data_IF_235958963411
#
_entry.id   IF_235958963411
#
_cell.length_a   1.000
_cell.length_b   1.000
_cell.length_c   1.000
_cell.angle_alpha   90.00
_cell.angle_beta   90.00
_cell.angle_gamma   90.00
#
_symmetry.space_group_name_H-M   'P 1'
#
loop_
_entity.id
_entity.type
_entity.pdbx_description
1 polymer ?
#
# COMPACT_ATOMS: atom_id res chain seq x y z
N UNK A 1 27.86 27.24 -17.36
CA UNK A 1 27.69 27.48 -16.16
C UNK A 1 26.22 27.07 -15.86
N UNK A 2 25.97 25.87 -15.28
CA UNK A 2 24.89 25.06 -14.89
C UNK A 2 23.95 25.75 -13.68
N UNK A 3 23.36 26.66 -13.78
CA UNK A 3 22.13 26.76 -12.77
C UNK A 3 21.16 25.38 -12.33
N UNK A 4 21.95 24.67 -11.10
CA UNK A 4 21.01 24.15 -10.43
C UNK A 4 19.32 24.79 -10.10
N UNK A 5 18.09 24.67 -10.62
CA UNK A 5 17.56 25.22 -9.46
C UNK A 5 16.98 24.22 -8.30
N UNK A 6 17.05 24.31 -7.19
CA UNK A 6 16.28 23.52 -6.62
C UNK A 6 14.97 23.91 -5.79
N UNK A 7 13.42 23.67 -6.14
CA UNK A 7 12.54 24.25 -6.21
C UNK A 7 11.89 24.21 -5.02
N UNK A 8 11.55 24.85 -3.69
CA UNK A 8 11.26 24.56 -2.72
C UNK A 8 10.53 26.00 -2.62
N UNK A 9 9.25 26.17 -3.35
CA UNK A 9 8.38 27.38 -2.70
C UNK A 9 9.46 28.85 -2.96
N UNK A 10 9.47 28.58 -5.01
CA UNK A 10 9.81 30.51 -4.99
C UNK A 10 8.86 30.73 -5.61
N UNK A 11 8.59 32.26 -4.97
CA UNK A 11 8.08 33.53 -5.71
C UNK A 11 8.31 33.38 -7.22
N UNK A 12 7.59 33.08 -8.54
CA UNK A 12 8.11 33.09 -9.66
C UNK A 12 7.88 34.95 -10.34
N UNK A 13 8.08 35.94 -9.60
CA UNK A 13 7.86 37.23 -9.70
C UNK A 13 8.49 37.89 -10.50
N UNK A 14 9.58 37.16 -10.84
CA UNK A 14 11.11 37.65 -11.56
C UNK A 14 11.52 36.54 -12.98
N UNK A 15 11.04 35.94 -13.33
CA UNK A 15 10.73 34.40 -14.43
C UNK A 15 10.18 34.89 -15.51
N UNK A 16 11.48 34.99 -16.58
CA UNK A 16 10.32 35.33 -18.12
C UNK A 16 10.37 33.55 -18.55
N UNK A 17 9.02 33.24 -19.29
CA UNK A 17 8.08 32.34 -19.45
C UNK A 17 9.21 31.65 -20.69
N UNK A 18 10.05 32.48 -21.66
CA UNK A 18 10.70 32.11 -22.56
C UNK A 18 11.54 31.50 -22.33
N UNK A 19 12.07 31.57 -21.29
CA UNK A 19 13.47 31.38 -20.55
C UNK A 19 13.58 29.85 -20.10
N UNK A 20 12.18 29.29 -19.80
CA UNK A 20 11.81 28.26 -19.51
C UNK A 20 11.79 26.92 -20.18
N UNK A 21 12.06 26.02 -19.98
CA UNK A 21 12.26 24.52 -20.43
C UNK A 21 11.15 23.80 -20.20
N UNK A 22 10.33 23.11 -21.44
CA UNK A 22 9.21 22.67 -21.48
C UNK A 22 8.93 21.37 -20.70
N UNK A 23 10.51 20.82 -19.71
CA UNK A 23 10.26 19.78 -18.48
C UNK A 23 9.84 21.05 -17.21
N UNK A 24 10.21 22.19 -16.88
CA UNK A 24 9.90 23.46 -15.80
C UNK A 24 8.55 23.28 -16.31
N UNK A 25 8.09 23.37 -17.12
CA UNK A 25 6.61 23.77 -17.30
C UNK A 25 5.80 22.53 -17.13
N UNK A 26 6.21 21.51 -17.33
CA UNK A 26 5.55 20.50 -16.99
C UNK A 26 5.62 20.62 -15.18
N UNK A 27 6.77 20.41 -14.73
CA UNK A 27 7.14 20.84 -13.23
C UNK A 27 5.82 21.32 -12.78
N UNK A 28 5.67 22.47 -13.44
CA UNK A 28 4.89 23.78 -12.31
C UNK A 28 3.23 22.93 -12.88
N UNK A 29 2.75 22.57 -13.73
CA UNK A 29 1.47 22.03 -14.19
C UNK A 29 1.04 21.04 -12.84
N UNK A 30 2.15 19.74 -13.03
CA UNK A 30 1.98 19.12 -11.71
C UNK A 30 1.85 19.36 -10.24
N UNK A 31 2.72 20.28 -9.97
CA UNK A 31 2.42 21.25 -8.85
C UNK A 31 1.01 22.19 -8.41
N UNK A 32 0.50 22.13 -9.58
CA UNK A 32 -0.65 23.03 -9.81
C UNK A 32 -2.21 21.76 -9.56
N UNK A 33 -1.88 20.89 -10.16
CA UNK A 33 -2.80 19.80 -10.23
C UNK A 33 -2.61 19.41 -8.91
N UNK A 34 -1.17 18.72 -8.28
CA UNK A 34 -1.06 18.23 -6.61
C UNK A 34 -1.71 19.58 -5.52
N UNK A 35 -2.09 20.86 -6.15
CA UNK A 35 -3.20 22.23 -5.06
C UNK A 35 -4.54 21.89 -5.32
N UNK A 36 -4.61 20.96 -6.38
CA UNK A 36 -6.15 21.14 -7.14
C UNK A 36 -6.37 21.93 -7.68
N UNK A 37 -5.53 22.66 -8.45
CA UNK A 37 -5.72 23.70 -9.43
C UNK A 37 -6.10 22.81 -10.88
N UNK A 38 -7.43 23.81 -11.59
CA UNK A 38 -7.24 22.51 -12.76
C UNK A 38 -6.10 23.10 -14.07
N UNK A 39 -5.95 22.10 -14.70
CA UNK A 39 -4.23 22.87 -15.05
C UNK A 39 -5.51 23.37 -16.91
N UNK A 40 -6.71 23.11 -16.87
CA UNK A 40 -7.05 23.66 -18.03
C UNK A 40 -7.02 25.44 -18.28
N UNK A 41 -6.85 25.85 -16.94
CA UNK A 41 -6.77 27.31 -16.66
C UNK A 41 -5.39 27.61 -16.37
N UNK A 42 -4.10 27.20 -17.10
CA UNK A 42 -2.80 27.38 -17.16
C UNK A 42 -2.17 29.04 -16.76
N UNK A 43 -3.03 30.38 -17.50
CA UNK A 43 -3.25 31.72 -16.58
C UNK A 43 -3.52 31.62 -15.59
N UNK A 44 -4.66 31.17 -14.94
CA UNK A 44 -4.76 31.39 -13.41
C UNK A 44 -3.93 30.51 -12.51
N UNK A 45 -3.30 29.17 -12.54
CA UNK A 45 -2.06 28.58 -11.99
C UNK A 45 -1.16 29.48 -12.16
N UNK A 46 -0.56 29.85 -13.19
CA UNK A 46 0.54 31.08 -13.10
C UNK A 46 0.60 31.99 -12.53
N UNK A 47 -0.56 32.64 -12.34
CA UNK A 47 -0.95 34.21 -11.65
C UNK A 47 -0.46 33.68 -10.10
N UNK A 48 -1.52 32.29 -9.71
CA UNK A 48 -1.51 31.81 -8.00
C UNK A 48 -0.13 31.46 -7.93
N UNK A 49 1.09 31.80 -8.60
CA UNK A 49 2.66 31.05 -8.51
C UNK A 49 3.19 32.32 -8.70
N UNK A 50 2.85 33.61 -8.87
CA UNK A 50 3.29 34.90 -8.80
C UNK A 50 4.04 35.26 -10.37
N UNK A 51 3.72 34.38 -11.46
CA UNK A 51 4.08 35.11 -12.71
C UNK A 51 3.32 36.66 -13.27
N UNK A 52 3.84 37.52 -13.41
CA UNK A 52 3.02 38.57 -13.88
C UNK A 52 1.82 38.12 -14.78
N UNK A 53 0.81 39.23 -15.24
CA UNK A 53 0.06 38.49 -16.12
C UNK A 53 0.39 38.25 -17.39
N UNK A 54 1.52 39.36 -17.82
CA UNK A 54 1.76 38.86 -19.78
C UNK A 54 2.42 37.70 -19.88
N UNK A 55 3.68 37.67 -18.64
CA UNK A 55 3.93 36.14 -18.35
C UNK A 55 3.38 35.10 -18.34
N UNK A 56 2.16 35.21 -17.64
CA UNK A 56 0.92 34.63 -17.41
C UNK A 56 0.33 33.73 -18.63
N UNK A 57 0.08 34.52 -19.71
CA UNK A 57 -0.51 34.90 -21.01
C UNK A 57 0.13 33.80 -21.98
N UNK A 58 1.75 34.16 -21.78
CA UNK A 58 2.69 33.33 -22.26
C UNK A 58 2.85 31.81 -21.92
N UNK A 59 2.72 31.48 -20.56
CA UNK A 59 2.64 29.78 -19.73
C UNK A 59 1.67 29.45 -20.39
N UNK A 60 0.08 30.05 -20.44
CA UNK A 60 -0.85 29.45 -21.21
C UNK A 60 -0.75 29.27 -22.21
N UNK A 61 -0.53 29.60 -23.07
CA UNK A 61 0.05 29.81 -24.88
C UNK A 61 0.97 28.19 -25.31
N UNK A 62 2.12 28.56 -24.22
CA UNK A 62 3.28 27.42 -24.40
C UNK A 62 3.03 25.89 -23.29
N UNK A 63 1.51 26.11 -22.81
CA UNK A 63 1.11 24.74 -22.13
C UNK A 63 -0.04 24.26 -23.42
N UNK A 64 -0.53 24.93 -23.95
CA UNK A 64 -1.31 24.63 -24.94
C UNK A 64 -0.80 23.85 -26.33
N UNK A 65 0.43 24.53 -26.61
CA UNK A 65 1.70 24.05 -27.22
C UNK A 65 2.30 22.88 -27.50
N UNK A 66 1.99 22.65 -26.07
CA UNK A 66 2.51 21.32 -25.25
C UNK A 66 1.89 19.84 -25.01
N UNK A 67 0.61 20.46 -25.27
CA UNK A 67 -1.10 19.64 -24.92
C UNK A 67 -1.53 19.20 -26.48
N UNK A 68 -1.63 20.35 -27.29
CA UNK A 68 -1.38 20.11 -28.52
C UNK A 68 -0.93 20.30 -29.41
N UNK A 69 0.04 18.24 -29.78
CA UNK A 69 0.93 18.24 -30.58
C UNK A 69 1.10 19.41 -31.72
N UNK A 70 1.54 19.54 -32.37
CA UNK A 70 2.28 20.37 -33.57
C UNK A 70 1.60 20.88 -34.99
N UNK A 71 1.73 21.80 -35.01
CA UNK A 71 1.25 22.32 -36.49
C UNK A 71 2.68 23.35 -36.88
N UNK A 72 3.18 23.36 -36.84
CA UNK A 72 4.10 24.20 -37.24
C UNK A 72 3.89 24.81 -38.62
N UNK A 73 3.41 26.04 -38.91
CA UNK A 73 3.01 27.24 -39.82
C UNK A 73 4.45 27.87 -40.42
N UNK A 74 3.72 27.50 -42.53
CA UNK A 74 4.86 28.04 -43.36
C UNK A 74 3.56 28.47 -44.23
N UNK A 75 3.52 29.62 -44.51
CA UNK A 75 2.55 30.12 -45.50
C UNK A 75 2.76 29.72 -47.02
N UNK A 76 1.40 29.71 -47.84
CA UNK A 76 1.62 30.41 -48.99
C UNK A 76 1.22 29.18 -50.18
N UNK A 77 0.27 30.21 -50.89
CA UNK A 77 -0.35 29.83 -52.37
C UNK A 77 -0.90 28.41 -52.88
N UNK A 78 -2.32 28.73 -53.14
CA UNK A 78 -3.07 27.81 -54.15
C UNK A 78 -3.87 26.72 -54.28
N UNK A 79 -4.94 26.35 -53.98
CA UNK A 79 -5.75 24.87 -54.31
C UNK A 79 -5.78 24.85 -55.73
N UNK A 80 -5.54 23.99 -55.81
CA UNK A 80 -7.39 23.05 -55.87
C UNK A 80 -7.40 21.68 -56.22
N UNK A 81 -8.63 21.22 -55.81
CA UNK A 81 -9.30 19.85 -56.12
C UNK A 81 -8.98 19.25 -54.80
N UNK A 82 -10.34 18.94 -54.22
CA UNK A 82 -10.87 17.93 -53.45
C UNK A 82 -10.91 16.50 -53.86
N UNK A 83 -10.99 15.27 -53.34
CA UNK A 83 -11.56 14.18 -53.57
C UNK A 83 -11.06 13.17 -53.12
N UNK A 84 -9.05 12.77 -52.99
CA UNK A 84 -8.77 11.84 -52.71
C UNK A 84 -7.16 11.82 -51.38
N UNK A 85 -7.99 13.34 -50.89
CA UNK A 85 -6.45 13.24 -49.62
C UNK A 85 -7.76 12.79 -48.34
N UNK A 86 -8.95 12.99 -48.19
CA UNK A 86 -9.64 13.06 -47.15
C UNK A 86 -9.26 11.02 -46.90
N UNK A 87 -9.52 10.57 -47.46
CA UNK A 87 -9.43 8.97 -47.65
C UNK A 87 -7.65 8.58 -47.12
N UNK A 88 -6.65 9.14 -47.57
CA UNK A 88 -5.56 9.34 -46.76
C UNK A 88 -5.07 10.01 -45.55
N UNK A 89 -5.87 10.79 -45.51
CA UNK A 89 -5.18 11.66 -44.09
C UNK A 89 -5.93 10.44 -42.78
N UNK A 90 -7.79 9.63 -43.48
CA UNK A 90 -8.25 8.59 -42.56
C UNK A 90 -7.42 7.66 -41.90
N UNK A 91 -6.32 7.26 -43.05
CA UNK A 91 -5.56 6.06 -42.99
C UNK A 91 -4.70 6.34 -42.67
N UNK A 92 -4.39 7.18 -42.52
CA UNK A 92 -2.94 7.98 -41.61
C UNK A 92 -3.34 8.47 -40.16
N UNK A 93 -4.25 9.20 -39.97
CA UNK A 93 -4.98 8.91 -38.38
C UNK A 93 -5.12 7.74 -37.74
N UNK A 94 -5.95 7.05 -38.46
CA UNK A 94 -6.03 5.41 -37.59
C UNK A 94 -4.70 4.43 -37.64
N UNK A 95 -3.88 4.79 -38.17
CA UNK A 95 -2.72 3.90 -38.22
C UNK A 95 -1.43 4.68 -37.08
N UNK A 96 -1.60 5.57 -36.73
CA UNK A 96 -1.17 6.47 -35.96
C UNK A 96 -1.84 6.16 -34.77
N UNK A 97 -3.14 6.50 -34.27
CA UNK A 97 -3.84 5.79 -33.27
C UNK A 97 -3.87 4.50 -32.80
N UNK A 98 -3.77 3.55 -34.33
CA UNK A 98 -3.81 2.15 -33.59
C UNK A 98 -1.94 1.92 -33.49
N UNK A 99 -0.98 2.68 -34.16
CA UNK A 99 0.73 2.47 -33.28
C UNK A 99 0.34 2.88 -31.83
N UNK A 100 -0.09 4.46 -31.49
CA UNK A 100 0.02 4.56 -30.49
C UNK A 100 -0.87 3.66 -29.53
N UNK A 101 -1.89 3.06 -29.61
CA UNK A 101 -2.28 2.01 -28.79
C UNK A 101 -1.52 0.59 -28.98
N UNK A 102 -1.11 0.23 -29.68
CA UNK A 102 -0.06 -0.53 -29.39
C UNK A 102 0.77 -0.66 -29.05
N UNK A 103 1.63 0.70 -29.30
CA UNK A 103 2.64 1.14 -28.35
C UNK A 103 1.90 0.78 -26.89
N UNK A 104 0.93 2.17 -26.38
CA UNK A 104 0.90 1.73 -25.02
C UNK A 104 0.23 0.64 -24.11
N UNK A 105 -0.30 -0.51 -25.32
CA UNK A 105 -0.52 -1.86 -24.66
C UNK A 105 1.24 -2.47 -24.46
N UNK A 106 1.91 -2.17 -25.27
CA UNK A 106 3.60 -2.87 -25.54
C UNK A 106 4.25 -2.06 -24.09
N UNK A 107 3.48 -0.85 -23.66
CA UNK A 107 4.71 -0.26 -22.09
C UNK A 107 3.81 -0.90 -21.46
N UNK A 108 2.27 -0.94 -20.95
CA UNK A 108 1.37 -1.85 -20.33
C UNK A 108 2.30 -3.36 -19.80
N UNK A 109 2.43 -3.76 -21.10
CA UNK A 109 2.37 -5.26 -20.84
C UNK A 109 3.73 -5.40 -20.84
N UNK A 110 4.38 -4.85 -20.95
CA UNK A 110 6.22 -4.85 -20.51
C UNK A 110 6.26 -4.15 -19.20
N UNK A 111 5.57 -3.27 -18.38
CA UNK A 111 5.66 -2.66 -17.46
C UNK A 111 5.18 -3.78 -16.42
N UNK A 112 3.94 -4.77 -16.89
CA UNK A 112 3.29 -5.85 -15.83
C UNK A 112 4.64 -7.34 -16.20
N UNK A 113 5.21 -7.27 -17.23
CA UNK A 113 6.17 -8.23 -17.24
C UNK A 113 7.25 -8.13 -16.74
N UNK A 114 7.90 -7.22 -16.37
CA UNK A 114 8.81 -6.56 -15.35
C UNK A 114 8.51 -6.42 -13.62
N UNK A 115 7.48 -6.73 -13.29
CA UNK A 115 7.20 -6.71 -12.02
C UNK A 115 7.06 -8.46 -11.40
N UNK A 116 7.40 -8.84 -10.40
CA UNK A 116 7.49 -9.69 -9.41
C UNK A 116 6.29 -9.99 -9.30
N UNK A 117 5.57 -11.22 -9.20
CA UNK A 117 4.28 -11.88 -9.01
C UNK A 117 4.00 -11.59 -7.32
N UNK A 118 3.39 -10.55 -7.02
CA UNK A 118 2.66 -10.38 -5.32
C UNK A 118 3.44 -9.28 -4.82
N UNK A 119 4.42 -8.58 -5.82
CA UNK A 119 4.58 -7.07 -5.48
C UNK A 119 3.74 -6.10 -5.63
N UNK A 120 2.49 -6.34 -6.38
CA UNK A 120 1.72 -5.12 -6.65
C UNK A 120 0.58 -4.49 -5.63
N UNK A 121 0.19 -5.70 -4.45
CA UNK A 121 -0.25 -5.99 -3.38
C UNK A 121 0.26 -4.96 -2.41
N UNK A 122 1.38 -4.67 -2.13
CA UNK A 122 1.94 -3.78 -1.17
C UNK A 122 2.01 -2.54 -2.10
N UNK A 123 2.01 -1.80 -3.74
CA UNK A 123 2.03 -1.06 -4.25
C UNK A 123 0.29 -0.10 -4.25
N UNK A 124 -0.65 -0.82 -4.08
CA UNK A 124 -1.55 -0.50 -3.86
C UNK A 124 -2.37 -0.33 -2.82
N UNK A 125 -1.26 -0.48 -1.60
CA UNK A 125 -1.32 -0.66 -0.07
C UNK A 125 -2.45 0.68 1.09
N UNK A 126 -3.53 0.45 0.11
CA UNK A 126 -4.72 1.42 1.14
C UNK A 126 -3.59 1.30 2.70
N UNK A 127 -3.72 2.54 3.05
CA UNK A 127 -3.69 2.43 4.30
C UNK A 127 -5.09 1.96 5.47
N UNK A 128 -5.75 2.02 4.33
CA UNK A 128 -7.33 1.66 5.10
C UNK A 128 -7.31 0.58 5.91
N UNK A 129 -6.87 -0.44 5.91
CA UNK A 129 -6.34 -1.50 6.39
C UNK A 129 -5.73 -1.73 7.95
N UNK A 130 -5.40 -0.44 8.42
CA UNK A 130 -4.76 -0.04 9.22
C UNK A 130 -5.91 0.37 10.33
N UNK A 131 -6.71 1.29 9.65
CA UNK A 131 -8.06 1.87 10.38
C UNK A 131 -8.86 1.03 10.96
N UNK A 132 -8.97 -0.16 9.97
CA UNK A 132 -10.29 -1.25 10.12
C UNK A 132 -9.57 -2.25 11.20
N UNK A 133 -8.71 -2.26 11.47
CA UNK A 133 -8.05 -3.33 12.78
C UNK A 133 -8.37 -2.67 14.12
N UNK A 134 -8.90 -1.21 14.22
CA UNK A 134 -8.99 -0.68 15.43
C UNK A 134 -10.77 -0.98 16.14
N UNK A 135 -11.33 -1.60 14.47
CA UNK A 135 -12.83 -1.76 15.23
C UNK A 135 -13.09 -3.27 14.85
N UNK A 136 -12.11 -4.52 14.78
CA UNK A 136 -11.80 -5.81 14.14
C UNK A 136 -12.04 -6.55 15.99
N UNK A 137 -13.12 -7.53 15.79
CA UNK A 137 -12.76 -8.79 17.37
C UNK A 137 -11.54 -8.81 17.20
N UNK A 138 -10.80 -9.08 18.59
CA UNK A 138 -9.39 -9.61 18.35
C UNK A 138 -9.62 -10.72 18.15
N UNK A 139 -8.67 -11.85 17.14
CA UNK A 139 -8.28 -12.78 17.07
C UNK A 139 -8.17 -13.79 18.36
N UNK A 140 -8.91 -14.54 17.77
CA UNK A 140 -8.66 -16.20 19.09
C UNK A 140 -6.97 -16.41 19.43
N UNK A 141 -6.10 -16.34 18.12
CA UNK A 141 -4.64 -16.63 18.59
C UNK A 141 -3.75 -15.10 19.43
N UNK A 142 -4.66 -14.23 19.63
CA UNK A 142 -4.09 -12.98 19.66
C UNK A 142 -3.32 -13.29 21.83
N UNK A 143 -2.31 -12.72 21.64
CA UNK A 143 -1.72 -12.70 23.01
C UNK A 143 -1.69 -11.62 23.85
N UNK A 144 -2.79 -11.79 24.83
CA UNK A 144 -2.77 -10.77 26.18
C UNK A 144 -1.61 -10.02 26.42
N UNK A 145 -1.29 -8.66 26.38
CA UNK A 145 -0.15 -8.59 27.38
C UNK A 145 -0.48 -7.59 27.60
N UNK A 146 0.85 -6.15 28.77
CA UNK A 146 0.48 -4.94 29.63
C UNK A 146 -0.04 -4.14 28.78
N UNK A 147 -0.81 -3.45 29.03
CA UNK A 147 -1.48 -2.27 28.50
C UNK A 147 -2.43 -2.42 27.45
N UNK A 148 -3.15 -3.90 27.67
CA UNK A 148 -4.55 -3.93 26.38
C UNK A 148 -5.22 -3.75 27.40
N UNK A 149 -6.35 -3.46 26.73
CA UNK A 149 -7.85 -3.23 27.56
C UNK A 149 -8.86 -4.47 27.19
N UNK A 150 -9.59 -4.87 28.12
CA UNK A 150 -10.37 -5.74 27.98
C UNK A 150 -12.06 -5.24 28.20
N UNK A 151 -12.93 -5.21 27.35
CA UNK A 151 -14.31 -4.76 27.87
C UNK A 151 -14.92 -6.04 28.34
N UNK A 152 -15.70 -6.12 29.25
CA UNK A 152 -16.48 -7.10 29.87
C UNK A 152 -17.69 -7.24 29.69
N UNK A 153 -18.66 -7.05 29.10
CA UNK A 153 -20.18 -7.19 28.93
C UNK A 153 -21.20 -8.31 29.45
N UNK A 154 -21.99 -8.09 30.46
CA UNK A 154 -22.86 -9.09 30.97
C UNK A 154 -24.38 -8.23 30.35
N UNK A 155 -25.10 -9.43 29.80
CA UNK A 155 -26.34 -8.85 29.15
C UNK A 155 -27.50 -9.68 29.40
N UNK A 156 -28.64 -9.61 29.50
CA UNK A 156 -29.88 -10.56 30.28
C UNK A 156 -30.73 -10.04 31.45
N UNK A 157 -30.84 -11.24 32.40
CA UNK A 157 -31.26 -10.67 33.56
C UNK A 157 -30.40 -9.91 34.40
N UNK A 158 -28.92 -9.80 34.21
CA UNK A 158 -28.00 -8.89 34.81
C UNK A 158 -27.73 -7.35 33.90
N UNK A 159 -27.43 -6.91 33.84
CA UNK A 159 -26.79 -5.71 33.01
C UNK A 159 -25.51 -5.61 33.73
N UNK A 160 -24.04 -5.23 33.63
CA UNK A 160 -22.65 -5.16 33.22
C UNK A 160 -21.92 -5.05 32.63
N UNK A 161 -21.21 -3.80 32.90
CA UNK A 161 -20.27 -3.47 31.41
C UNK A 161 -18.98 -3.03 32.29
N UNK A 162 -17.75 -3.36 31.72
CA UNK A 162 -16.88 -2.83 32.80
C UNK A 162 -15.37 -3.06 31.71
N UNK A 163 -14.48 -2.06 31.53
CA UNK A 163 -13.42 -1.91 31.03
C UNK A 163 -12.29 -2.39 32.15
N UNK A 164 -11.15 -3.07 31.74
CA UNK A 164 -10.00 -3.71 32.80
C UNK A 164 -8.99 -3.54 31.84
N UNK A 165 -7.92 -2.39 32.46
CA UNK A 165 -6.81 -2.67 31.63
C UNK A 165 -5.58 -3.54 32.48
N UNK A 166 -4.68 -4.25 31.65
CA UNK A 166 -3.55 -5.15 31.82
C UNK A 166 -2.86 -4.85 32.61
N UNK A 167 -2.38 -4.71 33.75
CA UNK A 167 -1.19 -4.16 34.36
C UNK A 167 0.58 -4.57 33.67
N UNK A 168 1.35 -4.19 34.38
CA UNK A 168 2.85 -4.31 34.12
C UNK A 168 3.18 -5.82 33.95
N UNK A 169 2.17 -6.61 35.05
CA UNK A 169 2.73 -8.11 35.34
C UNK A 169 1.24 -8.91 34.85
N UNK A 170 1.03 -8.37 33.88
CA UNK A 170 0.05 -9.03 32.80
C UNK A 170 -1.61 -9.63 33.53
N UNK A 171 -1.55 -8.61 34.60
CA UNK A 171 -2.81 -9.07 35.25
C UNK A 171 -3.91 -8.30 35.16
N UNK A 172 -4.96 -8.57 35.27
CA UNK A 172 -6.78 -7.53 35.17
C UNK A 172 -6.97 -7.82 36.64
N UNK A 173 -7.36 -6.81 37.21
CA UNK A 173 -8.37 -6.62 38.94
C UNK A 173 -10.07 -6.24 38.28
N UNK A 174 -10.40 -7.32 38.39
CA UNK A 174 -12.25 -7.13 38.51
C UNK A 174 -12.40 -6.68 39.85
N UNK A 175 -14.04 -6.11 39.47
CA UNK A 175 -14.69 -5.65 40.83
C UNK A 175 -15.41 -6.75 41.22
N UNK A 176 -15.58 -8.13 40.45
CA UNK A 176 -16.52 -9.17 40.33
C UNK A 176 -15.55 -10.55 39.86
N UNK A 177 -15.36 -11.31 41.02
CA UNK A 177 -14.08 -12.49 40.64
C UNK A 177 -12.48 -12.02 40.78
N UNK A 178 -11.73 -11.00 40.74
CA UNK A 178 -10.71 -10.38 41.74
C UNK A 178 -9.77 -10.34 40.57
N UNK A 179 -8.15 -10.59 40.77
CA UNK A 179 -7.25 -10.21 40.23
C UNK A 179 -7.31 -11.65 39.50
N UNK A 180 -6.75 -11.70 38.24
CA UNK A 180 -6.08 -12.72 36.79
C UNK A 180 -5.44 -12.43 36.48
N UNK A 181 -4.35 -13.92 36.39
CA UNK A 181 -3.07 -13.53 35.62
C UNK A 181 -3.15 -13.64 34.06
N UNK A 182 -2.85 -13.19 33.19
CA UNK A 182 -3.50 -13.21 31.76
C UNK A 182 -2.10 -13.25 30.56
N UNK A 183 -1.03 -13.45 31.50
CA UNK A 183 0.44 -13.25 30.81
C UNK A 183 0.44 -14.27 30.01
N UNK A 184 0.76 -14.36 28.53
CA UNK A 184 1.08 -15.71 27.57
C UNK A 184 0.01 -16.07 27.18
N UNK A 185 -1.00 -15.47 27.41
CA UNK A 185 -2.48 -16.55 27.29
C UNK A 185 -2.98 -15.56 25.89
N UNK A 186 -3.75 -16.57 25.42
CA UNK A 186 -4.44 -15.81 23.80
C UNK A 186 -5.78 -15.61 24.32
N UNK A 187 -6.51 -14.47 23.48
CA UNK A 187 -7.84 -14.25 24.04
C UNK A 187 -8.65 -15.02 24.07
N UNK A 188 -8.68 -16.20 22.73
CA UNK A 188 -9.81 -17.38 23.51
C UNK A 188 -9.87 -17.68 24.63
N UNK A 189 -8.32 -18.04 25.00
CA UNK A 189 -8.24 -18.33 26.51
C UNK A 189 -8.49 -17.68 27.45
N UNK A 190 -8.30 -16.20 27.46
CA UNK A 190 -8.51 -15.23 28.54
C UNK A 190 -10.04 -15.06 28.66
N UNK A 191 -11.00 -15.40 27.59
CA UNK A 191 -12.22 -15.49 27.26
C UNK A 191 -12.62 -16.33 28.25
N UNK A 192 -12.23 -17.72 27.79
CA UNK A 192 -13.25 -18.91 29.09
C UNK A 192 -12.52 -18.81 30.03
N UNK A 193 -11.09 -18.25 30.37
CA UNK A 193 -11.10 -17.75 32.14
C UNK A 193 -11.66 -16.83 32.29
N UNK A 194 -12.16 -16.01 31.83
CA UNK A 194 -13.17 -14.72 32.73
C UNK A 194 -14.20 -15.22 32.43
N UNK A 195 -14.87 -15.95 31.87
CA UNK A 195 -16.14 -16.53 31.63
C UNK A 195 -16.42 -17.45 32.75
N UNK A 196 -15.41 -18.25 33.13
CA UNK A 196 -15.16 -19.35 34.09
C UNK A 196 -15.16 -18.27 35.90
N UNK A 197 -14.45 -17.30 35.42
CA UNK A 197 -14.52 -16.74 36.75
C UNK A 197 -15.70 -15.87 37.12
N UNK A 198 -16.54 -15.45 36.32
CA UNK A 198 -17.58 -14.63 36.52
C UNK A 198 -19.00 -15.81 36.86
N UNK A 199 -18.69 -16.86 36.32
CA UNK A 199 -20.12 -17.76 36.51
C UNK A 199 -20.46 -17.95 38.61
N UNK A 200 -19.75 -17.72 39.17
CA UNK A 200 -20.48 -17.54 40.64
C UNK A 200 -21.47 -16.11 40.47
N UNK A 201 -21.13 -15.17 40.32
CA UNK A 201 -21.75 -13.97 40.03
C UNK A 201 -23.05 -13.74 39.19
N UNK A 202 -23.02 -14.86 37.90
CA UNK A 202 -24.07 -14.22 37.16
C UNK A 202 -24.88 -15.82 36.59
N UNK A 203 -25.74 -16.18 36.49
CA UNK A 203 -26.19 -16.67 36.18
C UNK A 203 -25.93 -16.87 34.67
N UNK A 204 -25.35 -18.07 33.97
CA UNK A 204 -25.04 -18.31 32.69
C UNK A 204 -25.99 -18.90 31.64
N UNK A 205 -27.37 -18.70 32.49
CA UNK A 205 -28.36 -19.59 31.79
C UNK A 205 -29.44 -18.50 31.31
N UNK A 206 -29.39 -17.63 32.20
CA UNK A 206 -29.83 -16.48 31.47
C UNK A 206 -29.18 -15.29 31.49
N UNK A 207 -27.84 -15.00 31.42
CA UNK A 207 -27.03 -13.97 30.96
C UNK A 207 -25.83 -14.41 30.18
N UNK A 208 -26.26 -13.68 28.78
CA UNK A 208 -24.68 -13.79 28.08
C UNK A 208 -23.36 -12.75 28.28
N UNK A 209 -21.86 -13.50 28.78
CA UNK A 209 -21.00 -12.69 28.66
C UNK A 209 -20.21 -13.02 27.70
N UNK A 210 -19.86 -11.74 27.25
CA UNK A 210 -19.28 -11.02 25.93
C UNK A 210 -18.31 -10.38 25.87
N UNK A 211 -17.12 -10.79 25.83
CA UNK A 211 -15.52 -10.32 25.87
C UNK A 211 -14.76 -9.42 25.08
N UNK A 212 -14.48 -8.28 24.45
CA UNK A 212 -13.82 -7.96 23.95
C UNK A 212 -12.77 -6.50 23.82
N UNK A 213 -11.69 -6.97 22.86
CA UNK A 213 -10.81 -6.25 22.81
C UNK A 213 -10.95 -4.48 23.02
N UNK A 214 -11.13 -3.71 24.10
CA UNK A 214 -11.41 -2.38 23.73
C UNK A 214 -10.37 -1.56 23.40
N UNK A 215 -8.86 -1.76 23.49
CA UNK A 215 -7.75 -1.84 23.14
C UNK A 215 -6.55 -2.33 22.78
N UNK A 216 -5.70 -2.59 21.93
CA UNK A 216 -4.12 -3.25 21.48
C UNK A 216 -3.36 -2.04 22.01
N UNK A 217 -2.38 -2.53 23.14
CA UNK A 217 -1.38 -1.89 23.46
C UNK A 217 -0.11 -1.58 22.22
N UNK A 218 0.36 -0.26 21.81
CA UNK A 218 0.88 0.00 21.40
C UNK A 218 2.43 -0.76 20.93
N UNK A 219 3.12 -1.41 20.19
CA UNK A 219 4.36 -2.12 20.21
C UNK A 219 5.19 -2.01 19.17
N UNK A 220 6.73 -1.54 18.75
CA UNK A 220 7.57 -1.18 18.27
C UNK A 220 7.91 -2.09 17.13
N UNK A 221 7.92 -1.87 16.19
CA UNK A 221 8.82 -2.84 15.25
C UNK A 221 9.44 -1.97 14.58
N UNK A 222 10.66 -2.93 13.79
CA UNK A 222 11.93 -2.73 13.16
C UNK A 222 11.70 -3.35 11.70
N UNK A 223 11.58 -2.67 10.57
CA UNK A 223 11.26 -3.45 9.57
C UNK A 223 12.56 -3.22 8.58
N UNK A 224 13.21 -3.69 8.05
CA UNK A 224 14.77 -3.44 7.66
C UNK A 224 15.31 -4.33 6.38
N UNK A 225 15.83 -4.12 5.94
CA UNK A 225 16.70 -4.66 4.71
C UNK A 225 15.57 -4.05 3.22
N UNK A 226 15.57 -5.20 2.24
CA UNK A 226 15.16 -4.43 0.85
C UNK A 226 13.92 -4.34 0.94
N UNK A 227 13.11 -3.39 1.87
CA UNK A 227 11.82 -2.65 2.19
C UNK A 227 11.66 -1.49 1.22
N UNK A 228 10.47 -1.11 1.16
CA UNK A 228 10.39 0.05 0.26
C UNK A 228 10.42 1.59 1.37
N UNK A 229 10.25 1.26 2.49
CA UNK A 229 10.11 2.54 3.50
C UNK A 229 10.59 1.70 4.82
N UNK A 230 12.28 1.18 5.05
CA UNK A 230 12.82 0.59 6.17
C UNK A 230 12.73 1.82 7.51
N UNK A 231 12.83 1.32 8.59
CA UNK A 231 12.40 2.19 9.71
C UNK A 231 11.70 1.69 11.05
N UNK A 232 11.37 2.40 11.91
CA UNK A 232 11.14 1.52 13.47
C UNK A 232 9.60 2.08 13.35
N UNK A 233 8.78 0.95 13.80
CA UNK A 233 6.99 1.20 13.13
C UNK A 233 6.53 1.04 14.56
N UNK A 234 5.92 2.72 14.82
CA UNK A 234 4.82 2.13 16.19
C UNK A 234 3.53 1.50 15.71
N UNK A 235 2.60 0.21 16.46
CA UNK A 235 1.63 -0.22 15.40
C UNK A 235 0.90 -0.85 16.78
N UNK A 236 -0.11 -0.74 16.79
CA UNK A 236 -1.26 -1.72 17.51
C UNK A 236 -0.52 -2.80 17.64
N UNK A 237 -0.74 -3.69 18.99
CA UNK A 237 -0.03 -5.14 18.88
C UNK A 237 -1.05 -6.03 18.24
N UNK A 238 -2.54 -5.93 17.92
CA UNK A 238 -3.39 -6.75 17.07
C UNK A 238 -2.53 -6.73 15.45
N UNK A 239 -1.93 -5.88 15.43
CA UNK A 239 -1.92 -5.89 13.68
C UNK A 239 -0.65 -7.51 13.53
N UNK A 240 -0.86 -7.68 11.99
CA UNK A 240 0.08 -9.45 11.71
C UNK A 240 1.69 -8.25 11.12
N UNK A 241 2.16 -9.36 11.16
CA UNK A 241 3.66 -9.36 10.28
C UNK A 241 3.31 -8.53 8.63
N UNK A 242 2.22 -9.55 8.38
CA UNK A 242 2.32 -8.45 7.41
C UNK A 242 1.32 -7.58 7.06
N UNK A 243 0.23 -7.28 7.48
CA UNK A 243 -0.19 -5.30 8.19
C UNK A 243 1.33 -4.71 8.49
N UNK A 244 1.86 -5.06 9.02
CA UNK A 244 3.20 -4.38 9.08
C UNK A 244 4.07 -3.75 8.06
N UNK A 245 4.33 -5.19 7.35
CA UNK A 245 5.08 -5.52 6.09
C UNK A 245 4.22 -4.25 4.93
N UNK A 246 3.06 -4.26 4.56
CA UNK A 246 2.22 -3.07 4.58
C UNK A 246 2.26 -1.80 4.59
N UNK A 247 2.70 -1.48 6.03
CA UNK A 247 2.80 -0.06 6.62
C UNK A 247 4.61 0.55 5.80
N UNK A 248 4.73 -0.86 6.01
CA UNK A 248 6.56 -0.21 5.25
C UNK A 248 6.23 -0.33 3.97
N UNK A 249 5.22 -0.26 3.44
CA UNK A 249 5.28 -0.18 1.49
C UNK A 249 5.64 -1.20 0.76
N UNK A 250 5.89 -2.43 1.70
CA UNK A 250 5.98 -4.34 1.35
C UNK A 250 7.88 -3.91 1.17
N UNK A 251 8.05 -5.45 0.16
CA UNK A 251 9.62 -5.18 -0.43
C UNK A 251 9.79 -4.07 -1.34
N UNK A 252 10.94 -3.95 -1.40
CA UNK A 252 11.30 -3.24 -2.82
C UNK A 252 11.26 -3.80 -4.14
N UNK A 253 11.81 -3.66 -5.08
CA UNK A 253 11.83 -4.25 -6.37
C UNK A 253 13.42 -5.28 -6.37
N UNK A 254 14.32 -5.12 -5.25
CA UNK A 254 15.03 -6.19 -4.62
C UNK A 254 15.00 -7.42 -3.88
N UNK A 255 13.69 -6.83 -3.12
CA UNK A 255 13.43 -7.88 -2.35
C UNK A 255 12.70 -8.90 -2.15
N UNK A 256 12.96 -10.05 -1.33
CA UNK A 256 12.37 -11.23 -1.34
C UNK A 256 10.35 -10.86 -1.01
N UNK A 257 9.92 -11.94 -1.58
CA UNK A 257 8.33 -11.42 -1.15
C UNK A 257 7.99 -12.85 -0.71
N UNK A 258 9.04 -13.96 -0.47
CA UNK A 258 8.76 -15.81 0.00
C UNK A 258 9.80 -16.06 0.98
N UNK A 259 10.52 -15.17 1.31
CA UNK A 259 11.49 -15.37 2.55
C UNK A 259 11.89 -14.17 3.52
N UNK A 260 10.33 -13.52 4.01
CA UNK A 260 10.36 -12.41 4.81
C UNK A 260 11.03 -13.13 6.36
N UNK A 261 11.93 -12.51 6.77
CA UNK A 261 11.96 -13.19 8.18
C UNK A 261 11.61 -12.03 9.13
N UNK A 262 10.76 -13.27 9.80
CA UNK A 262 10.23 -12.43 11.29
C UNK A 262 11.50 -12.85 12.88
N UNK A 263 12.13 -12.12 13.07
CA UNK A 263 13.42 -11.87 14.08
C UNK A 263 13.17 -11.37 15.48
N UNK A 264 13.10 -11.98 16.64
CA UNK A 264 13.09 -11.97 18.01
C UNK A 264 14.22 -12.48 18.70
N UNK A 265 15.00 -11.37 19.73
CA UNK A 265 16.49 -12.01 20.21
C UNK A 265 17.13 -12.39 19.37
N UNK A 266 17.74 -11.83 18.08
CA UNK A 266 18.61 -12.51 17.18
C UNK A 266 18.06 -14.03 16.63
N UNK A 267 16.69 -14.43 16.73
CA UNK A 267 16.47 -15.85 15.85
C UNK A 267 15.69 -15.45 14.72
N UNK A 268 15.49 -16.18 13.82
CA UNK A 268 14.30 -16.28 13.11
C UNK A 268 13.20 -17.06 13.76
N UNK A 269 12.37 -16.58 13.88
CA UNK A 269 10.51 -17.19 14.58
C UNK A 269 9.79 -17.71 13.80
N UNK A 270 9.87 -17.06 12.57
CA UNK A 270 8.99 -17.40 11.63
C UNK A 270 9.39 -16.45 10.60
N UNK A 271 9.16 -17.27 9.28
CA UNK A 271 8.98 -16.67 7.99
C UNK A 271 7.88 -16.55 7.25
N UNK A 272 7.59 -15.95 6.45
CA UNK A 272 5.96 -14.86 5.81
C UNK A 272 6.66 -15.38 4.55
N UNK A 273 5.92 -15.97 3.77
CA UNK A 273 6.04 -16.04 2.33
C UNK A 273 4.72 -15.27 1.33
N UNK A 274 4.31 -14.26 0.87
CA UNK A 274 3.62 -13.61 0.06
C UNK A 274 2.85 -14.30 -0.78
N UNK A 275 3.39 -15.78 -1.58
CA UNK A 275 2.55 -16.56 -2.25
C UNK A 275 1.53 -17.25 -1.59
N UNK A 276 2.01 -17.52 -0.36
CA UNK A 276 1.51 -18.68 0.41
C UNK A 276 0.19 -18.08 0.91
N UNK A 277 0.27 -16.59 1.65
CA UNK A 277 -1.26 -15.65 1.79
C UNK A 277 -1.85 -15.69 1.02
N UNK A 278 -1.47 -15.12 -0.71
CA UNK A 278 -2.22 -14.86 -1.99
C UNK A 278 -2.84 -16.34 -2.50
N UNK A 279 -2.17 -17.30 -2.56
CA UNK A 279 -2.79 -18.86 -3.28
C UNK A 279 -3.71 -19.17 -1.81
N UNK A 280 -3.25 -19.29 -0.64
CA UNK A 280 -3.95 -19.67 0.49
C UNK A 280 -4.50 -19.15 1.23
N UNK A 281 -5.97 -18.02 1.03
CA UNK A 281 -5.83 -17.25 2.22
C UNK A 281 -6.86 -17.82 3.31
N UNK A 282 -7.14 -19.10 3.74
CA UNK A 282 -7.52 -19.71 4.55
C UNK A 282 -6.79 -20.19 5.04
N UNK A 283 -5.10 -20.34 5.06
CA UNK A 283 -4.26 -20.32 5.79
C UNK A 283 -3.77 -19.62 6.63
N UNK A 284 -3.84 -19.76 7.73
CA UNK A 284 -3.46 -19.00 9.37
C UNK A 284 -2.80 -19.15 9.54
N UNK A 285 -1.67 -18.85 8.63
CA UNK A 285 -0.28 -18.50 8.71
C UNK A 285 0.38 -17.31 9.42
N UNK A 286 -0.65 -16.37 9.13
CA UNK A 286 0.02 -14.79 9.54
C UNK A 286 0.63 -14.72 11.41
N UNK A 287 1.42 -13.99 11.76
CA UNK A 287 2.33 -13.92 12.69
C UNK A 287 1.71 -12.35 13.47
N UNK A 288 1.21 -12.61 15.06
CA UNK A 288 1.74 -11.53 15.82
C UNK A 288 2.85 -11.01 16.11
N UNK A 289 3.31 -9.30 15.66
CA UNK A 289 4.23 -9.23 16.18
C UNK A 289 4.39 -8.86 17.78
N UNK A 290 5.53 -9.07 18.29
CA UNK A 290 6.11 -8.23 19.81
C UNK A 290 6.68 -7.19 19.66
N UNK A 291 6.84 -6.62 21.07
CA UNK A 291 7.62 -5.20 20.87
C UNK A 291 8.99 -5.51 20.79
N UNK A 292 9.51 -4.85 19.99
CA UNK A 292 10.89 -5.02 19.47
C UNK A 292 10.88 -6.53 18.39
N UNK A 293 10.05 -6.81 17.93
CA UNK A 293 10.57 -7.11 16.72
C UNK A 293 11.01 -7.17 15.51
N UNK A 294 12.11 -7.63 14.91
CA UNK A 294 12.47 -7.22 13.35
C UNK A 294 11.89 -8.30 12.21
N UNK A 295 11.17 -7.05 11.21
CA UNK A 295 10.81 -7.95 10.03
C UNK A 295 11.65 -8.04 8.89
N UNK A 296 12.62 -9.14 8.44
CA UNK A 296 14.15 -8.69 7.66
C UNK A 296 13.74 -9.53 6.28
N UNK A 297 13.86 -8.12 5.70
CA UNK A 297 12.91 -8.79 3.80
C UNK A 297 15.12 -9.12 3.19
N UNK A 298 15.18 -10.03 3.08
CA UNK A 298 16.44 -9.99 2.09
C UNK A 298 16.41 -9.96 0.84
N UNK A 299 17.28 -10.72 -0.02
CA UNK A 299 17.81 -10.98 -1.53
C UNK A 299 16.68 -12.14 -1.73
N UNK A 300 15.97 -12.17 -2.89
CA UNK A 300 15.49 -13.47 -3.14
C UNK A 300 16.49 -14.03 -4.07
N UNK A 301 16.23 -15.89 -4.00
CA UNK A 301 17.17 -17.00 -4.19
C UNK A 301 17.07 -16.72 -5.87
N UNK A 302 15.83 -16.93 -6.36
CA UNK A 302 16.01 -17.07 -8.08
C UNK A 302 14.58 -16.02 -8.25
N UNK A 303 14.55 -15.59 -9.47
CA UNK A 303 13.54 -14.99 -10.02
C UNK A 303 13.40 -14.87 -11.77
N UNK A 304 12.31 -15.93 -12.09
CA UNK A 304 12.46 -16.80 -13.01
C UNK A 304 11.29 -15.90 -13.99
N UNK A 305 11.33 -15.35 -15.36
CA UNK A 305 10.43 -14.82 -16.16
C UNK A 305 9.36 -15.88 -16.98
N UNK A 306 8.05 -15.41 -16.97
CA UNK A 306 7.72 -16.81 -17.79
C UNK A 306 6.71 -15.73 -18.79
N UNK A 307 6.94 -15.90 -19.95
CA UNK A 307 5.94 -15.41 -21.02
C UNK A 307 5.07 -16.32 -22.14
N UNK A 308 4.37 -15.69 -22.73
CA UNK A 308 3.76 -16.91 -23.71
C UNK A 308 1.93 -16.97 -23.42
N UNK A 309 1.67 -18.20 -23.58
CA UNK A 309 0.01 -18.98 -23.19
C UNK A 309 -0.09 -19.37 -21.86
N UNK A 310 -0.36 -18.52 -20.76
CA UNK A 310 -0.05 -18.24 -19.64
C UNK A 310 -0.80 -17.15 -18.80
N UNK A 311 -1.66 -17.66 -18.03
CA UNK A 311 -2.76 -16.25 -17.38
C UNK A 311 -1.92 -15.32 -16.75
N UNK A 312 -1.07 -15.21 -16.28
CA UNK A 312 -0.17 -14.50 -15.65
C UNK A 312 1.57 -14.43 -16.33
N UNK A 313 1.62 -13.82 -17.51
CA UNK A 313 2.90 -13.40 -17.46
C UNK A 313 3.43 -12.42 -16.89
N UNK A 314 4.60 -12.99 -16.45
CA UNK A 314 5.71 -12.01 -15.69
C UNK A 314 6.37 -12.66 -14.86
N UNK A 315 7.38 -12.17 -13.49
CA UNK A 315 8.59 -12.48 -13.02
C UNK A 315 7.78 -13.06 -11.63
N UNK A 316 8.59 -14.39 -11.76
CA UNK A 316 8.26 -15.38 -9.96
C UNK A 316 9.36 -15.07 -9.40
N UNK A 317 9.73 -15.07 -8.26
CA UNK A 317 10.40 -15.53 -7.02
C UNK A 317 10.32 -17.30 -6.96
N UNK A 318 10.81 -18.21 -7.07
CA UNK A 318 10.79 -19.18 -6.85
C UNK A 318 11.82 -19.92 -5.61
N UNK A 319 11.58 -20.63 -4.37
CA UNK A 319 12.21 -21.67 -3.71
C UNK A 319 13.29 -22.38 -4.07
N UNK A 320 13.68 -22.79 -3.19
CA UNK A 320 15.07 -24.05 -3.86
C UNK A 320 14.26 -25.64 -3.62
N UNK A 321 14.33 -25.99 -4.40
CA UNK A 321 13.18 -27.09 -4.25
C UNK A 321 12.29 -27.19 -5.71
N UNK A 322 11.78 -26.23 -5.89
CA UNK A 322 10.51 -25.86 -6.05
C UNK A 322 10.60 -25.86 -8.37
N UNK A 323 10.12 -26.67 -9.04
CA UNK A 323 9.96 -27.16 -10.14
C UNK A 323 9.21 -25.98 -11.31
N UNK A 324 9.58 -26.22 -12.43
CA UNK A 324 8.91 -25.51 -13.59
C UNK A 324 7.36 -25.47 -13.44
N UNK A 325 6.66 -26.83 -12.56
CA UNK A 325 5.35 -27.14 -12.76
C UNK A 325 4.95 -26.19 -11.50
N UNK A 326 5.50 -25.82 -10.83
CA UNK A 326 5.00 -24.84 -9.15
C UNK A 326 4.73 -23.38 -10.23
N UNK A 327 6.12 -23.54 -11.43
CA UNK A 327 5.96 -21.98 -11.55
C UNK A 327 4.52 -21.69 -12.61
N UNK A 328 4.41 -22.88 -13.08
CA UNK A 328 3.85 -23.18 -14.19
C UNK A 328 2.14 -23.05 -13.26
N UNK A 329 1.98 -23.35 -12.21
CA UNK A 329 0.72 -23.17 -11.04
C UNK A 329 0.73 -21.57 -10.85
N UNK A 330 1.84 -21.13 -10.52
CA UNK A 330 1.79 -19.74 -9.89
C UNK A 330 1.54 -18.77 -11.30
N UNK A 331 1.60 -19.33 -12.80
CA UNK A 331 1.43 -18.04 -13.97
C UNK A 331 -0.08 -18.48 -14.16
N UNK A 332 -0.70 -19.58 -13.26
CA UNK A 332 -1.78 -19.72 -13.92
C UNK A 332 -1.79 -20.80 -14.78
N UNK A 333 -1.30 -21.05 -15.44
CA UNK A 333 -1.29 -22.36 -16.88
C UNK A 333 -2.42 -23.64 -16.74
N UNK A 334 -2.98 -23.76 -17.55
CA UNK A 334 -4.15 -25.09 -17.79
C UNK A 334 -3.54 -26.03 -17.88
N UNK A 335 -3.47 -27.10 -16.40
CA UNK A 335 -2.92 -28.27 -16.56
C UNK A 335 -3.51 -28.94 -17.83
#
# INVERSE_FOLDING_TARGET
>A
MAITFHVSGQDLSGVSVDNMSDVQIQSILSQGAARGLSVDNGEALAISMGLPPEEAKKFQNRVKQLQGGATTDTGGILAPTASAETEAEERAEGRIAATAMAAEKQTVQNKQASSVYGQQLFRNGNLDVYERSLDAKAPDNYIIGAGDELTVSVSGTAFFNATYSVDSRGRITMNQGGSLNLRGLTFKQVERLIKARLRPYFNMSSNEVNITLAYSRTITVNIVGEVTQPGSYKLPAINTAFNALIAAGGPNNLGTLRNIEVRRNGKVIKTLDVYEYLLNPDSHKDFFLQDNDYLFVGLPQAVVGIEGAVSRPMRYELKQGESLQDLLTYAGSRT
#
